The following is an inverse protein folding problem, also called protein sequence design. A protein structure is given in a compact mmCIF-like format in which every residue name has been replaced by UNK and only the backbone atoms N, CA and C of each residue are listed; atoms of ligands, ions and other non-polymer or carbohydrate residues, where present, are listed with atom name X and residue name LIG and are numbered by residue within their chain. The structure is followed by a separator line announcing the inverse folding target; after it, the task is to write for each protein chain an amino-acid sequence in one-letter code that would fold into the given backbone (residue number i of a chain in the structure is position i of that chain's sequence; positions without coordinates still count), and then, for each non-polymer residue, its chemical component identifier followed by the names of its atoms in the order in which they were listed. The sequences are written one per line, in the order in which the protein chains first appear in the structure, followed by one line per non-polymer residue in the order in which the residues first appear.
data_IF_246317082939
#
_entry.id   IF_246317082939
#
_cell.length_a   1.000
_cell.length_b   1.000
_cell.length_c   1.000
_cell.angle_alpha   90.00
_cell.angle_beta   90.00
_cell.angle_gamma   90.00
#
_symmetry.space_group_name_H-M   'P 1'
#
loop_
_entity.id
_entity.type
_entity.pdbx_description
1 polymer ?
#
# COMPACT_ATOMS: atom_id res chain seq x y z
N UNK A 1 51.28 -32.32 -23.57
CA UNK A 1 50.88 -32.17 -24.76
C UNK A 1 49.70 -30.95 -24.99
N UNK A 2 49.62 -29.96 -26.01
CA UNK A 2 49.03 -28.62 -25.91
C UNK A 2 47.22 -29.23 -25.26
N UNK A 3 46.99 -30.42 -26.18
CA UNK A 3 45.92 -31.32 -25.59
C UNK A 3 45.24 -31.61 -24.32
N UNK A 4 46.48 -32.01 -23.47
CA UNK A 4 46.31 -32.72 -22.31
C UNK A 4 45.60 -31.02 -20.80
N UNK A 5 46.51 -29.91 -21.71
CA UNK A 5 46.34 -28.88 -21.34
C UNK A 5 44.85 -27.79 -21.61
N UNK A 6 44.37 -27.94 -22.37
CA UNK A 6 43.06 -28.01 -23.27
C UNK A 6 41.98 -28.40 -22.29
N UNK A 7 42.17 -29.86 -22.27
CA UNK A 7 41.57 -30.99 -21.55
C UNK A 7 41.04 -30.34 -20.03
N UNK A 8 42.34 -30.30 -19.09
CA UNK A 8 42.28 -29.70 -17.78
C UNK A 8 41.36 -28.25 -17.88
N UNK A 9 41.99 -27.17 -18.52
CA UNK A 9 40.72 -25.98 -18.81
C UNK A 9 39.57 -26.59 -19.05
N UNK A 10 39.07 -26.82 -19.77
CA UNK A 10 38.24 -27.20 -20.16
C UNK A 10 37.03 -27.53 -19.07
N UNK A 11 37.77 -28.84 -18.25
CA UNK A 11 37.13 -29.35 -17.18
C UNK A 11 37.22 -28.45 -15.77
N UNK A 12 38.51 -27.32 -15.32
CA UNK A 12 38.52 -26.61 -14.67
C UNK A 12 37.52 -25.75 -15.05
N UNK A 13 37.20 -24.96 -16.23
CA UNK A 13 35.90 -24.00 -16.41
C UNK A 13 34.55 -24.60 -16.55
N UNK A 14 34.38 -25.70 -16.48
CA UNK A 14 32.95 -26.51 -15.97
C UNK A 14 33.13 -26.37 -14.56
N UNK A 15 34.16 -26.96 -13.93
CA UNK A 15 34.32 -27.20 -12.91
C UNK A 15 34.08 -25.79 -11.84
N UNK A 16 35.08 -24.41 -12.32
CA UNK A 16 34.94 -23.83 -11.54
C UNK A 16 33.42 -22.90 -11.65
N UNK A 17 33.03 -22.87 -10.26
CA UNK A 17 31.78 -22.35 -10.01
C UNK A 17 31.21 -20.73 -10.64
N UNK A 18 30.71 -20.52 -11.50
CA UNK A 18 30.23 -19.80 -12.29
C UNK A 18 29.48 -18.65 -11.51
N UNK A 19 30.74 -17.99 -10.74
CA UNK A 19 30.32 -17.22 -9.07
C UNK A 19 28.90 -16.11 -9.65
N UNK A 20 28.10 -16.35 -10.33
CA UNK A 20 26.57 -15.24 -10.62
C UNK A 20 26.02 -16.20 -9.48
N UNK A 21 25.44 -15.37 -8.40
CA UNK A 21 24.47 -15.77 -7.74
C UNK A 21 23.65 -16.04 -8.54
N UNK A 22 22.83 -17.06 -8.91
CA UNK A 22 22.00 -17.14 -9.41
C UNK A 22 20.56 -16.55 -9.00
N UNK A 23 19.32 -16.24 -9.57
CA UNK A 23 18.36 -15.34 -8.72
C UNK A 23 17.04 -14.86 -9.76
N UNK A 24 16.15 -15.74 -8.90
CA UNK A 24 14.83 -15.02 -9.69
C UNK A 24 13.94 -13.89 -8.35
N UNK A 25 13.79 -12.98 -9.01
CA UNK A 25 12.63 -11.69 -8.77
C UNK A 25 11.25 -12.09 -9.05
N UNK A 26 10.74 -12.14 -8.53
CA UNK A 26 8.72 -12.41 -8.20
C UNK A 26 8.29 -10.83 -7.84
N UNK A 27 7.87 -9.94 -8.86
CA UNK A 27 6.53 -9.24 -8.40
C UNK A 27 5.57 -9.13 -8.46
N UNK A 28 4.97 -10.40 -9.02
CA UNK A 28 3.69 -11.21 -9.06
C UNK A 28 3.84 -12.44 -8.56
N UNK A 29 2.94 -13.11 -8.28
CA UNK A 29 2.71 -14.34 -7.86
C UNK A 29 3.48 -15.31 -8.80
N UNK A 30 3.69 -16.57 -8.82
CA UNK A 30 4.57 -17.56 -9.70
C UNK A 30 5.15 -18.30 -8.75
N UNK A 31 5.89 -19.58 -9.40
CA UNK A 31 6.77 -21.18 -9.19
C UNK A 31 8.16 -21.02 -9.55
N UNK A 32 8.79 -21.29 -8.42
CA UNK A 32 10.29 -21.64 -8.04
C UNK A 32 9.95 -22.99 -8.66
N UNK A 33 11.29 -23.06 -9.24
CA UNK A 33 11.41 -24.24 -9.30
C UNK A 33 13.12 -24.83 -9.25
N UNK A 34 13.39 -25.33 -8.01
CA UNK A 34 14.57 -25.61 -7.51
C UNK A 34 15.85 -26.36 -8.49
N UNK A 35 17.17 -25.83 -9.24
CA UNK A 35 17.69 -26.44 -9.86
C UNK A 35 18.06 -27.64 -9.26
N UNK A 36 18.39 -28.45 -10.52
CA UNK A 36 19.74 -29.47 -9.69
C UNK A 36 21.01 -29.34 -8.86
N UNK A 37 20.74 -30.10 -7.97
CA UNK A 37 21.74 -29.71 -6.91
C UNK A 37 21.70 -28.86 -5.85
N UNK A 38 21.01 -27.81 -5.91
CA UNK A 38 20.11 -26.85 -4.75
C UNK A 38 19.26 -27.60 -4.00
N UNK A 39 19.76 -27.52 -2.61
CA UNK A 39 19.02 -27.70 -1.63
C UNK A 39 19.04 -26.72 -0.63
N UNK A 40 19.21 -25.87 -0.53
CA UNK A 40 19.01 -24.73 0.23
C UNK A 40 18.55 -23.26 -0.97
N UNK A 41 17.91 -22.31 -0.47
CA UNK A 41 18.07 -21.11 -0.81
C UNK A 41 17.52 -19.72 -0.43
N UNK A 42 18.58 -19.05 -0.27
CA UNK A 42 18.51 -17.68 0.44
C UNK A 42 17.35 -16.56 -0.04
N UNK A 43 16.29 -16.62 0.44
CA UNK A 43 15.04 -15.45 0.44
C UNK A 43 15.05 -14.30 0.74
N UNK A 44 14.71 -13.03 0.13
CA UNK A 44 14.73 -11.99 1.14
C UNK A 44 13.73 -11.76 0.15
N UNK A 45 12.84 -11.12 1.04
CA UNK A 45 10.77 -10.65 0.55
C UNK A 45 10.48 -9.76 1.30
N UNK A 46 9.34 -8.84 1.14
CA UNK A 46 8.64 -7.73 1.86
C UNK A 46 7.44 -7.98 1.20
N UNK A 47 6.52 -8.35 2.24
CA UNK A 47 4.92 -7.67 1.93
C UNK A 47 4.44 -6.50 1.13
N UNK A 48 2.97 -6.43 0.67
CA UNK A 48 2.71 -5.43 0.54
C UNK A 48 2.34 -4.74 1.67
N UNK A 49 2.66 -3.22 1.10
CA UNK A 49 2.09 -1.80 2.14
C UNK A 49 0.66 -1.73 1.93
N UNK A 50 0.20 -1.05 3.05
CA UNK A 50 -1.48 -1.09 3.50
C UNK A 50 -1.71 0.48 2.58
N UNK A 51 -3.02 0.30 2.27
CA UNK A 51 -3.50 1.86 1.45
C UNK A 51 -3.76 2.58 2.38
N UNK A 52 -3.62 4.00 2.25
CA UNK A 52 -3.96 5.46 2.72
C UNK A 52 -5.52 5.27 3.38
N UNK A 53 -6.35 5.77 4.09
CA UNK A 53 -7.27 5.92 4.45
C UNK A 53 -7.94 7.12 3.86
N UNK A 54 -9.47 7.15 3.55
CA UNK A 54 -9.96 8.07 3.17
C UNK A 54 -10.17 9.50 4.17
N UNK A 55 -10.50 10.53 3.26
CA UNK A 55 -10.77 12.18 3.96
C UNK A 55 -12.20 11.84 4.60
N UNK A 56 -12.44 12.65 6.29
CA UNK A 56 -13.61 12.79 6.07
C UNK A 56 -14.25 14.16 5.72
N UNK A 57 -15.60 14.57 6.56
CA UNK A 57 -16.72 15.59 5.48
C UNK A 57 -17.50 15.83 6.93
N UNK A 58 -17.08 17.32 6.77
CA UNK A 58 -18.54 17.98 7.81
C UNK A 58 -19.03 19.15 7.28
N UNK A 59 -20.52 19.54 7.92
CA UNK A 59 -21.25 20.64 6.92
C UNK A 59 -21.19 22.11 7.05
N UNK A 60 -19.71 22.24 6.87
CA UNK A 60 -19.04 24.06 6.76
C UNK A 60 -19.88 24.58 8.06
N UNK A 61 -19.79 24.24 9.10
CA UNK A 61 -20.16 24.68 10.29
C UNK A 61 -19.58 24.21 11.46
N UNK A 62 -19.24 24.52 12.64
CA UNK A 62 -18.88 24.34 14.34
C UNK A 62 -17.91 22.66 14.57
N UNK A 63 -18.32 21.58 13.55
CA UNK A 63 -17.98 20.36 13.17
C UNK A 63 -16.28 20.43 12.19
N UNK A 64 -14.74 19.83 13.36
CA UNK A 64 -14.00 19.48 12.46
C UNK A 64 -13.80 18.18 11.78
N UNK A 65 -13.66 17.78 10.77
CA UNK A 65 -13.23 16.56 10.04
C UNK A 65 -11.86 16.66 9.79
N UNK A 66 -10.74 15.67 10.20
CA UNK A 66 -10.04 15.25 9.75
C UNK A 66 -9.38 14.55 8.21
N UNK A 67 -8.37 14.05 7.94
CA UNK A 67 -8.07 13.59 6.98
C UNK A 67 -7.80 12.27 7.33
N UNK A 68 -7.66 11.36 5.98
CA UNK A 68 -6.91 10.04 6.06
C UNK A 68 -5.96 9.92 6.60
N UNK A 69 -5.51 8.77 7.03
CA UNK A 69 -3.38 8.44 7.28
C UNK A 69 -3.12 7.81 6.36
N UNK A 70 -2.03 7.81 6.51
CA UNK A 70 -1.15 7.23 5.69
C UNK A 70 -1.43 5.36 6.07
N UNK A 71 -0.97 4.58 4.92
CA UNK A 71 -1.20 3.09 5.10
C UNK A 71 1.05 3.01 5.48
N UNK A 72 0.75 1.96 6.41
CA UNK A 72 2.15 1.69 7.05
C UNK A 72 2.76 0.64 6.03
N UNK A 73 4.01 0.24 5.69
CA UNK A 73 5.05 -0.50 5.07
C UNK A 73 4.92 -2.03 5.26
N UNK A 74 5.33 -3.03 4.56
CA UNK A 74 5.33 -4.32 4.82
C UNK A 74 6.54 -4.57 5.58
N UNK A 75 6.30 -5.65 6.31
CA UNK A 75 7.61 -6.35 6.92
C UNK A 75 8.79 -6.98 6.15
N UNK A 76 9.88 -6.91 6.13
CA UNK A 76 10.97 -7.98 5.36
C UNK A 76 11.22 -9.27 6.15
N UNK A 77 11.47 -9.73 5.32
CA UNK A 77 11.86 -11.43 5.86
C UNK A 77 13.00 -11.82 5.00
N UNK A 78 13.89 -12.07 5.71
CA UNK A 78 15.16 -12.70 5.22
C UNK A 78 15.47 -13.92 5.60
N UNK A 79 15.58 -15.15 5.03
CA UNK A 79 15.52 -16.30 5.10
C UNK A 79 16.55 -17.81 4.49
N UNK A 80 17.22 -18.29 5.02
CA UNK A 80 17.76 -19.51 4.23
C UNK A 80 16.38 -20.63 4.49
N UNK A 81 16.43 -21.18 3.00
CA UNK A 81 15.11 -21.70 3.37
C UNK A 81 15.49 -23.69 2.26
N UNK A 82 15.02 -24.50 3.05
CA UNK A 82 15.55 -25.88 2.22
C UNK A 82 14.50 -26.10 1.16
N UNK A 83 14.90 -26.95 0.24
CA UNK A 83 14.06 -27.14 -0.98
C UNK A 83 14.69 -28.43 -1.37
N UNK A 84 13.86 -29.14 -2.21
CA UNK A 84 14.71 -30.14 -2.88
C UNK A 84 14.96 -29.83 -4.74
N UNK A 85 15.87 -30.70 -4.98
CA UNK A 85 16.44 -30.36 -6.12
C UNK A 85 15.22 -30.67 -7.25
N UNK A 86 15.09 -30.12 -8.22
CA UNK A 86 13.53 -29.98 -9.50
C UNK A 86 12.23 -30.07 -8.41
N UNK A 87 12.60 -29.66 -7.36
CA UNK A 87 11.21 -29.29 -6.67
C UNK A 87 10.17 -28.08 -7.30
N UNK A 88 9.25 -27.79 -6.94
CA UNK A 88 8.40 -26.90 -7.66
C UNK A 88 7.91 -26.23 -6.56
N UNK A 89 7.74 -24.99 -6.02
CA UNK A 89 7.04 -24.27 -5.24
C UNK A 89 6.49 -22.79 -4.86
N UNK A 90 5.32 -23.05 -4.76
CA UNK A 90 4.23 -21.85 -4.85
C UNK A 90 5.47 -20.17 -4.44
N UNK A 91 5.54 -19.30 -4.94
CA UNK A 91 5.79 -17.87 -4.63
C UNK A 91 4.23 -16.88 -4.67
N UNK A 92 4.27 -16.47 -3.57
CA UNK A 92 3.17 -15.53 -3.49
C UNK A 92 3.77 -14.17 -2.95
N UNK A 93 3.60 -13.47 -4.22
CA UNK A 93 3.69 -12.05 -3.67
C UNK A 93 2.19 -11.01 -2.88
N UNK A 94 3.08 -10.40 -2.20
CA UNK A 94 1.49 -9.46 -1.05
C UNK A 94 1.69 -8.50 -2.18
N UNK A 95 0.19 -8.29 -2.48
CA UNK A 95 -0.60 -7.25 -3.18
C UNK A 95 -0.53 -6.07 -2.26
N UNK A 96 -0.11 -4.48 -2.93
CA UNK A 96 -0.61 -3.55 -1.95
C UNK A 96 -2.16 -3.31 -1.86
N UNK A 97 -2.26 -2.70 -0.78
CA UNK A 97 -3.61 -2.51 0.03
C UNK A 97 -4.37 -1.26 -1.13
N UNK A 98 -5.59 -1.70 -0.95
CA UNK A 98 -6.62 -0.50 -1.96
C UNK A 98 -6.64 0.64 -0.84
N UNK A 99 -6.40 2.05 -1.09
CA UNK A 99 -6.81 3.36 -0.78
C UNK A 99 -8.47 3.24 -0.37
N UNK A 100 -8.53 4.05 0.84
CA UNK A 100 -9.83 4.19 1.27
C UNK A 100 -11.16 4.94 0.57
N UNK A 101 -12.08 4.74 0.57
CA UNK A 101 -12.58 5.37 0.01
C UNK A 101 -13.62 6.93 0.73
N UNK A 102 -13.26 7.89 0.04
CA UNK A 102 -13.57 9.23 0.73
C UNK A 102 -15.47 8.90 1.11
N UNK A 103 -15.47 10.13 2.54
CA UNK A 103 -16.80 10.23 2.58
C UNK A 103 -17.38 11.42 2.09
N UNK A 104 -18.91 10.81 1.33
CA UNK A 104 -19.11 11.61 0.56
C UNK A 104 -21.20 11.83 1.29
N UNK A 105 -21.38 13.19 1.53
CA UNK A 105 -23.02 13.44 1.32
C UNK A 105 -23.87 14.41 0.03
N UNK A 106 -24.71 14.07 0.25
CA UNK A 106 -25.89 15.39 -0.48
C UNK A 106 -27.30 15.24 0.11
N UNK A 107 -27.47 16.34 0.19
CA UNK A 107 -29.23 16.30 1.23
C UNK A 107 -29.60 17.54 0.40
N UNK A 108 -31.20 17.91 0.28
CA UNK A 108 -31.53 18.80 -0.18
C UNK A 108 -33.55 18.92 0.87
N UNK A 109 -33.22 20.55 0.85
CA UNK A 109 -34.14 20.42 1.62
C UNK A 109 -35.17 22.58 1.57
N UNK A 110 -36.28 22.56 1.86
CA UNK A 110 -36.94 23.70 1.51
C UNK A 110 -36.69 24.18 2.43
N UNK A 111 -36.48 25.92 2.07
CA UNK A 111 -36.59 27.64 2.72
C UNK A 111 -37.47 27.35 4.15
N UNK A 112 -36.49 27.20 5.23
CA UNK A 112 -37.19 27.89 6.24
C UNK A 112 -36.97 26.46 6.88
N UNK A 113 -36.53 25.00 6.95
CA UNK A 113 -36.56 23.94 7.70
C UNK A 113 -35.25 23.69 7.45
N UNK A 114 -34.39 23.06 8.50
CA UNK A 114 -33.48 22.66 9.11
C UNK A 114 -33.20 21.32 9.02
N UNK A 115 -31.52 21.71 8.03
CA UNK A 115 -31.10 19.95 7.65
C UNK A 115 -30.26 19.51 8.89
N UNK A 116 -30.41 18.77 9.81
CA UNK A 116 -29.80 18.18 10.56
C UNK A 116 -28.41 17.79 9.86
N UNK A 117 -27.01 18.15 9.18
CA UNK A 117 -26.12 17.59 8.21
C UNK A 117 -25.09 16.98 9.34
N UNK A 118 -24.96 15.87 9.14
CA UNK A 118 -24.25 14.74 10.54
C UNK A 118 -23.10 14.80 9.79
N UNK A 119 -21.65 15.05 10.50
CA UNK A 119 -20.57 15.11 9.75
C UNK A 119 -19.96 13.43 9.04
N UNK A 120 -19.63 12.97 7.89
CA UNK A 120 -18.83 11.46 7.87
C UNK A 120 -18.04 11.01 7.56
N UNK A 121 -17.20 10.07 8.48
CA UNK A 121 -15.93 9.68 8.31
C UNK A 121 -15.68 9.08 7.04
N UNK A 122 -14.57 9.08 6.74
CA UNK A 122 -13.66 8.59 5.68
C UNK A 122 -13.58 6.41 5.82
N UNK A 123 -13.43 6.29 4.84
CA UNK A 123 -13.31 4.93 4.98
C UNK A 123 -11.34 4.28 5.31
N UNK A 124 -11.54 3.82 5.85
CA UNK A 124 -10.01 2.81 6.07
C UNK A 124 -9.46 2.46 5.09
N UNK A 125 -7.90 2.11 4.95
CA UNK A 125 -7.49 1.58 3.67
C UNK A 125 -7.54 0.14 4.29
N UNK A 126 -7.23 -0.77 2.92
CA UNK A 126 -6.95 -2.02 3.48
C UNK A 126 -5.85 -2.53 3.56
N UNK A 127 -5.30 -3.32 4.17
CA UNK A 127 -4.03 -3.91 4.67
C UNK A 127 -3.21 -3.95 3.53
N UNK A 128 -1.97 -4.63 3.22
CA UNK A 128 -1.47 -5.17 2.40
C UNK A 128 -1.32 -6.37 2.52
N UNK A 129 -1.39 -7.24 1.08
CA UNK A 129 -1.30 -8.95 1.42
C UNK A 129 0.46 -9.21 1.90
N UNK A 130 0.32 -10.70 2.64
CA UNK A 130 1.62 -11.42 2.84
C UNK A 130 2.21 -11.48 1.88
N UNK A 131 3.80 -11.57 1.71
CA UNK A 131 4.54 -12.24 0.29
C UNK A 131 4.47 -13.28 1.66
N UNK A 132 4.80 -14.91 0.61
CA UNK A 132 4.96 -15.91 1.23
C UNK A 132 6.20 -17.04 0.27
N UNK A 133 7.09 -17.61 1.02
CA UNK A 133 7.42 -18.64 0.22
C UNK A 133 7.71 -20.52 1.06
N UNK A 134 7.81 -20.73 0.77
CA UNK A 134 7.69 -22.19 1.76
C UNK A 134 6.56 -21.95 2.92
N UNK A 135 7.20 -22.01 4.47
CA UNK A 135 6.97 -21.49 5.75
C UNK A 135 7.43 -20.15 5.72
N UNK A 136 8.12 -19.33 4.93
CA UNK A 136 8.39 -17.85 5.42
C UNK A 136 7.35 -17.29 5.03
N UNK A 137 7.26 -16.04 5.67
CA UNK A 137 6.09 -15.03 4.86
C UNK A 137 6.57 -13.70 5.58
N UNK A 138 6.74 -12.79 4.87
CA UNK A 138 6.66 -11.46 5.14
C UNK A 138 5.71 -10.58 5.02
N UNK A 139 4.88 -9.92 6.46
CA UNK A 139 3.65 -9.86 6.56
C UNK A 139 3.27 -8.37 5.26
N UNK A 140 2.18 -7.77 5.34
CA UNK A 140 1.53 -6.76 4.36
C UNK A 140 1.50 -5.83 5.33
N UNK A 141 1.72 -4.41 5.31
CA UNK A 141 1.91 -3.78 5.90
C UNK A 141 0.18 -2.88 6.42
N UNK A 142 -0.44 -2.70 7.92
CA UNK A 142 -1.67 -2.23 7.64
C UNK A 142 -2.27 -1.04 7.02
N UNK A 143 -3.51 -0.88 6.47
CA UNK A 143 -4.12 0.08 6.16
C UNK A 143 -4.14 1.31 7.29
N UNK A 144 -4.45 2.60 6.65
CA UNK A 144 -4.64 3.60 7.13
C UNK A 144 -5.90 3.71 7.63
N UNK A 145 -5.81 4.96 8.76
CA UNK A 145 -7.32 4.96 9.42
C UNK A 145 -8.14 6.06 8.66
N UNK A 146 -9.27 5.86 8.40
CA UNK A 146 -10.36 6.79 7.71
C UNK A 146 -10.33 8.04 7.98
N UNK A 147 -10.28 9.27 7.78
CA UNK A 147 -10.89 10.26 8.98
C UNK A 147 -11.95 10.43 9.40
N UNK A 148 -11.62 10.86 10.96
CA UNK A 148 -13.01 10.96 11.94
C UNK A 148 -13.82 12.40 11.77
N UNK A 149 -14.47 12.66 12.21
CA UNK A 149 -15.63 13.89 12.46
C UNK A 149 -15.59 14.39 13.90
N UNK A 150 -15.79 15.13 14.23
CA UNK A 150 -15.20 16.00 15.94
C UNK A 150 -16.79 16.79 15.74
N UNK A 151 -17.42 16.70 17.10
CA UNK A 151 -18.82 17.32 17.38
C UNK A 151 -18.14 18.84 18.47
N UNK A 152 -16.66 19.37 18.64
CA UNK A 152 -16.73 19.61 19.20
C UNK A 152 -16.71 21.42 18.68
N UNK A 153 -17.37 22.10 19.04
CA UNK A 153 -17.63 23.18 18.49
C UNK A 153 -16.24 24.37 18.24
N UNK A 154 -15.88 24.20 16.79
CA UNK A 154 -14.65 25.48 16.81
C UNK A 154 -15.41 25.94 15.80
N UNK A 155 -15.68 27.40 15.66
CA UNK A 155 -15.85 28.67 15.28
C UNK A 155 -15.12 28.69 14.03
N UNK A 156 -13.92 28.03 13.45
CA UNK A 156 -12.99 27.97 12.43
C UNK A 156 -12.95 26.91 12.00
N UNK A 157 -14.12 26.31 11.07
CA UNK A 157 -13.59 25.10 10.43
C UNK A 157 -12.22 25.32 9.96
N UNK A 158 -10.85 24.41 10.23
CA UNK A 158 -9.78 24.45 9.57
C UNK A 158 -10.23 24.52 8.09
N UNK A 159 -9.07 24.71 7.14
CA UNK A 159 -9.31 24.15 6.31
C UNK A 159 -8.88 22.77 5.72
N UNK A 160 -9.28 22.63 5.01
CA UNK A 160 -9.15 20.52 4.64
C UNK A 160 -8.03 19.87 5.24
N UNK A 161 -7.92 19.44 6.17
CA UNK A 161 -6.77 18.92 6.88
C UNK A 161 -5.95 18.32 5.47
N UNK A 162 -4.53 18.13 5.44
CA UNK A 162 -4.12 17.40 4.57
C UNK A 162 -3.83 15.68 5.11
N UNK A 163 -3.65 14.90 4.14
CA UNK A 163 -3.45 13.60 4.03
C UNK A 163 -2.31 13.17 4.83
N UNK A 164 -2.38 12.08 5.78
CA UNK A 164 -1.17 11.93 6.23
C UNK A 164 -0.01 11.24 5.00
N UNK A 165 1.30 10.86 4.84
CA UNK A 165 1.99 10.37 3.98
C UNK A 165 2.13 8.79 4.66
N UNK A 166 2.07 8.11 3.42
CA UNK A 166 2.36 6.71 3.89
C UNK A 166 4.08 6.23 3.68
N UNK A 167 4.00 5.34 5.06
CA UNK A 167 5.25 5.10 5.41
C UNK A 167 5.81 4.50 4.06
N UNK A 168 7.36 5.24 3.97
CA UNK A 168 8.39 4.84 2.83
C UNK A 168 8.67 2.65 3.73
N UNK A 169 8.98 2.04 3.09
CA UNK A 169 9.93 0.88 2.96
C UNK A 169 11.58 0.97 2.75
N UNK A 170 12.15 0.05 2.84
CA UNK A 170 13.80 0.25 2.71
C UNK A 170 13.92 0.11 1.12
N UNK A 171 12.76 -0.50 0.15
CA UNK A 171 12.58 -0.65 -1.44
C UNK A 171 11.58 0.48 -1.99
N UNK A 172 11.01 1.17 -1.49
CA UNK A 172 9.83 1.82 -1.99
C UNK A 172 9.36 3.06 -1.19
N UNK A 173 9.10 4.71 -2.06
CA UNK A 173 8.80 5.60 -1.27
C UNK A 173 6.84 5.30 -1.22
N UNK A 174 6.58 5.65 0.53
CA UNK A 174 5.39 5.78 0.38
C UNK A 174 4.21 7.28 0.00
N UNK A 175 2.90 6.98 -0.26
CA UNK A 175 2.42 7.84 -0.80
C UNK A 175 2.40 9.36 -0.01
N UNK A 176 2.18 10.51 -1.32
CA UNK A 176 1.98 11.76 -0.35
C UNK A 176 0.75 11.85 -0.01
N UNK A 177 0.61 12.75 1.36
CA UNK A 177 -0.68 12.59 1.82
C UNK A 177 -1.35 14.09 0.69
N UNK A 178 -2.95 13.60 0.51
CA UNK A 178 -3.35 14.82 -0.46
C UNK A 178 -3.39 16.31 0.73
N UNK A 179 -3.34 16.99 -0.36
CA UNK A 179 -3.56 18.45 -0.33
C UNK A 179 -4.71 18.98 -1.30
N UNK A 180 -6.16 19.02 -0.22
CA UNK A 180 -7.09 18.80 -0.96
C UNK A 180 -7.16 18.01 -2.35
N UNK A 181 -6.87 17.31 -1.84
CA UNK A 181 -6.86 15.61 -3.10
C UNK A 181 -6.78 14.48 -2.49
N UNK A 182 -6.31 13.81 -3.60
CA UNK A 182 -6.45 12.21 -3.04
C UNK A 182 -5.50 11.95 -2.54
N UNK A 183 -5.13 10.90 -1.43
CA UNK A 183 -3.61 10.36 -1.25
C UNK A 183 -3.04 10.12 -2.75
N UNK A 184 -1.85 10.27 -2.53
CA UNK A 184 -0.46 9.74 -3.41
C UNK A 184 -0.63 8.18 -3.20
N UNK A 185 -0.38 7.23 -4.82
CA UNK A 185 -0.33 6.01 -4.67
C UNK A 185 1.64 5.88 -4.16
N UNK A 186 1.42 4.70 -3.48
CA UNK A 186 3.28 4.54 -2.99
C UNK A 186 3.82 3.76 -4.19
N UNK A 187 5.02 3.80 -4.81
CA UNK A 187 5.86 3.32 -5.36
C UNK A 187 6.61 2.40 -4.80
N UNK A 188 7.71 1.71 -5.57
CA UNK A 188 8.55 0.88 -5.54
C UNK A 188 8.06 -0.50 -4.61
N UNK A 189 8.40 -1.17 -3.69
CA UNK A 189 8.13 -2.43 -2.84
C UNK A 189 7.46 -1.87 -1.76
N UNK A 190 6.03 -2.53 -1.62
CA UNK A 190 5.72 -2.87 0.20
C UNK A 190 5.85 -1.26 0.81
N UNK A 191 5.73 -0.18 -0.12
CA UNK A 191 5.42 1.11 0.65
C UNK A 191 3.90 1.56 1.36
N UNK A 192 3.68 2.08 2.01
CA UNK A 192 2.13 2.44 2.49
C UNK A 192 1.57 3.86 1.53
N UNK A 193 0.12 3.67 1.38
CA UNK A 193 -0.67 4.64 0.03
C UNK A 193 -0.79 6.20 1.63
N UNK A 194 -0.53 6.99 0.50
CA UNK A 194 -1.02 8.06 1.35
C UNK A 194 -2.19 8.66 1.92
N UNK A 195 -2.83 8.93 2.83
CA UNK A 195 -4.17 9.50 3.10
C UNK A 195 -4.72 10.32 1.94
N UNK A 196 -5.73 10.52 1.82
CA UNK A 196 -6.85 11.66 1.81
C UNK A 196 -7.22 12.81 2.16
N UNK A 197 -7.15 14.10 1.93
CA UNK A 197 -7.74 14.87 2.28
C UNK A 197 -9.17 14.91 3.03
N UNK A 198 -9.60 15.97 3.75
CA UNK A 198 -10.84 16.23 4.16
C UNK A 198 -11.37 17.20 3.41
N UNK A 199 -12.69 16.47 3.40
CA UNK A 199 -13.74 17.31 2.18
C UNK A 199 -14.29 18.59 2.73
N UNK A 200 -14.97 19.60 2.13
CA UNK A 200 -15.62 20.57 2.42
C UNK A 200 -17.25 20.36 1.68
N UNK A 201 -18.44 20.71 2.39
CA UNK A 201 -19.38 21.24 2.16
C UNK A 201 -19.83 22.47 1.52
N UNK A 202 -20.24 22.44 0.39
CA UNK A 202 -21.28 23.52 -0.66
C UNK A 202 -22.75 23.44 -0.49
N UNK A 203 -23.19 24.53 -0.32
CA UNK A 203 -24.40 24.67 -0.11
C UNK A 203 -24.51 25.61 -1.38
N UNK A 204 -25.58 25.10 -2.56
CA UNK A 204 -26.41 26.02 -3.27
C UNK A 204 -27.97 26.29 -3.07
N UNK A 205 -28.58 27.32 -2.97
CA UNK A 205 -29.94 27.82 -2.71
C UNK A 205 -30.34 27.67 -4.71
N UNK A 206 -31.22 27.28 -4.80
CA UNK A 206 -32.25 27.93 -5.95
C UNK A 206 -33.45 27.75 -5.77
N UNK A 207 -33.89 29.06 -5.78
CA UNK A 207 -35.26 29.35 -5.58
C UNK A 207 -35.67 29.42 -3.83
N UNK A 208 -36.26 28.83 -3.12
CA UNK A 208 -36.77 28.54 -1.84
C UNK A 208 -35.99 26.58 -1.67
N UNK A 209 -35.22 26.44 -2.28
CA UNK A 209 -34.57 25.68 -2.04
C UNK A 209 -33.17 25.10 -1.30
N UNK A 210 -32.39 24.38 -0.73
CA UNK A 210 -31.18 24.34 -0.14
C UNK A 210 -30.66 23.01 -0.81
N UNK A 211 -29.76 22.73 -1.48
CA UNK A 211 -29.12 21.25 -1.43
C UNK A 211 -27.46 21.79 -1.02
N UNK A 212 -27.12 20.97 -0.41
CA UNK A 212 -25.92 20.79 0.15
C UNK A 212 -25.21 19.07 -0.75
N UNK A 213 -24.28 19.43 -0.82
CA UNK A 213 -23.26 18.35 -1.51
C UNK A 213 -21.52 18.85 -0.98
N UNK A 214 -21.03 17.68 -1.27
CA UNK A 214 -19.67 17.42 -0.92
C UNK A 214 -19.31 16.13 -0.46
N UNK A 215 -17.94 15.74 -0.48
CA UNK A 215 -16.85 14.82 -0.85
C UNK A 215 -15.58 14.79 -0.20
N UNK A 216 -14.56 14.49 0.72
CA UNK A 216 -13.73 14.27 0.98
C UNK A 216 -12.69 13.87 -0.04
N UNK A 217 -11.54 13.17 0.09
CA UNK A 217 -10.69 12.54 -0.87
C UNK A 217 -10.09 11.00 -0.55
N UNK A 218 -10.39 10.28 -1.22
CA UNK A 218 -9.70 9.19 -0.90
C UNK A 218 -8.50 8.79 -1.12
N UNK A 219 -7.95 7.78 -0.24
CA UNK A 219 -6.65 8.09 0.36
C UNK A 219 -5.94 6.52 -0.95
N UNK A 220 -4.21 6.54 -0.92
CA UNK A 220 -3.53 6.16 -2.49
C UNK A 220 -3.88 4.95 -2.30
N UNK A 221 -3.22 4.49 -2.76
CA UNK A 221 -2.58 2.42 -2.40
C UNK A 221 -1.36 2.34 -2.13
N UNK A 222 -1.69 1.25 -1.37
CA UNK A 222 -0.14 1.09 -1.25
C UNK A 222 0.60 -0.13 -2.35
N UNK A 223 1.80 -0.02 -2.40
CA UNK A 223 2.88 -0.81 -3.23
C UNK A 223 3.00 -2.38 -3.10
N UNK A 224 3.12 -3.06 -4.16
CA UNK A 224 3.41 -4.60 -4.42
C UNK A 224 4.62 -4.86 -3.14
N UNK A 225 4.85 -6.09 -2.67
CA UNK A 225 5.64 -6.69 -1.91
C UNK A 225 6.82 -7.01 -3.03
N UNK A 226 7.58 -8.41 -2.52
CA UNK A 226 8.41 -8.67 -3.21
C UNK A 226 9.28 -10.08 -3.08
N UNK A 227 8.99 -11.42 -4.01
CA UNK A 227 10.01 -12.22 -3.42
C UNK A 227 10.89 -12.90 -3.87
N UNK A 228 12.68 -12.59 -3.79
CA UNK A 228 13.58 -12.89 -4.16
C UNK A 228 14.66 -14.19 -4.11
N UNK A 229 14.41 -14.73 -4.60
CA UNK A 229 15.23 -16.26 -4.29
C UNK A 229 16.36 -16.32 -5.05
N UNK A 230 17.86 -16.65 -4.10
CA UNK A 230 18.72 -16.87 -4.73
C UNK A 230 19.38 -17.90 -4.08
N UNK A 231 20.60 -18.53 -5.25
CA UNK A 231 21.34 -19.93 -4.78
C UNK A 231 22.52 -20.12 -5.64
#
# INVERSE_FOLDING_TARGET
TPSAVKAAYDKASTAAPVNHTHYQFFTANGTFTAPDGVTQVFVEMLGGGGGGGGGAITNGGIAGASSGSGGTCGSTNISIVPVTPGGKYAVIVGAGGVGGAAASYSSTAQSGKSVVLIGKPGFPGTDGGDSTFVNVTAKGGPGGAGGVTSTASVINPAPSGNGAAGENSSYGTGGSGGSNTDGGNASGYGAGGGGGASGKTTVTTTGSTYTSSGSGFPGGKGSNGFVKISW
#
